data_IF_014854536391
#
_entry.id   IF_014854536391
#
_cell.length_a   1.000
_cell.length_b   1.000
_cell.length_c   1.000
_cell.angle_alpha   90.00
_cell.angle_beta   90.00
_cell.angle_gamma   90.00
#
_symmetry.space_group_name_H-M   'P 1'
#
loop_
_entity.id
_entity.type
_entity.pdbx_description
1 polymer ?
#
# COMPACT_ATOMS: atom_id res chain seq x y z
N UNK A 1 9.74 39.73 19.46
CA UNK A 1 10.05 39.89 18.09
C UNK A 1 11.63 39.55 17.52
N UNK A 2 12.67 39.19 18.56
CA UNK A 2 14.00 38.32 18.22
C UNK A 2 13.66 36.91 17.97
N UNK A 3 12.61 36.07 18.19
CA UNK A 3 12.91 34.50 17.70
C UNK A 3 12.51 34.66 16.31
N UNK A 4 11.54 35.00 15.99
CA UNK A 4 11.06 35.26 14.12
C UNK A 4 11.80 35.92 13.03
N UNK A 5 13.39 36.87 13.82
CA UNK A 5 13.98 36.77 13.12
C UNK A 5 15.42 35.92 12.98
N UNK A 6 15.68 35.08 14.25
CA UNK A 6 16.23 34.10 13.87
C UNK A 6 15.64 32.87 13.13
N UNK A 7 14.53 32.58 12.99
CA UNK A 7 13.69 31.68 12.53
C UNK A 7 13.91 32.13 10.70
N UNK A 8 13.45 33.39 10.55
CA UNK A 8 14.02 34.04 8.88
C UNK A 8 15.13 33.41 8.87
N UNK A 9 16.21 34.26 9.65
CA UNK A 9 17.64 34.17 9.33
C UNK A 9 18.00 32.21 9.25
N UNK A 10 17.35 31.56 9.56
CA UNK A 10 17.49 29.75 9.62
C UNK A 10 17.02 29.59 8.38
N UNK A 11 15.55 30.41 8.24
CA UNK A 11 14.57 29.91 6.68
C UNK A 11 16.00 30.55 5.61
N UNK A 12 16.90 31.44 5.51
CA UNK A 12 17.82 32.06 4.21
C UNK A 12 18.66 31.14 4.09
N UNK A 13 19.44 30.79 5.39
CA UNK A 13 21.05 30.35 5.52
C UNK A 13 20.76 28.66 4.69
N UNK A 14 19.30 28.14 4.99
CA UNK A 14 19.67 26.63 3.91
C UNK A 14 20.08 27.05 3.16
N UNK A 15 20.59 25.40 2.29
CA UNK A 15 21.17 25.09 1.67
C UNK A 15 20.31 24.62 -0.09
N UNK A 16 20.88 24.83 -0.99
CA UNK A 16 20.27 24.79 -2.10
C UNK A 16 18.90 23.39 -2.19
N UNK A 17 19.44 22.42 -1.63
CA UNK A 17 18.86 21.42 -1.57
C UNK A 17 17.34 21.69 -0.90
N UNK A 18 17.65 22.40 0.04
CA UNK A 18 16.29 22.84 0.81
C UNK A 18 15.08 23.34 0.04
N UNK A 19 16.21 24.82 -0.80
CA UNK A 19 15.46 25.34 -1.74
C UNK A 19 14.87 24.70 -2.98
N UNK A 20 15.30 23.66 -3.45
CA UNK A 20 14.97 22.50 -4.30
C UNK A 20 13.54 21.97 -3.90
N UNK A 21 13.76 21.17 -2.64
CA UNK A 21 12.70 20.19 -2.73
C UNK A 21 11.18 21.44 -2.09
N UNK A 22 11.58 22.46 -1.50
CA UNK A 22 10.40 23.43 -1.35
C UNK A 22 9.96 24.29 -2.54
N UNK A 23 10.47 24.03 -3.23
CA UNK A 23 10.09 24.70 -4.75
C UNK A 23 8.86 23.36 -5.51
N UNK A 24 9.48 21.96 -5.32
CA UNK A 24 9.01 20.96 -5.89
C UNK A 24 7.55 21.35 -5.08
N UNK A 25 7.47 21.39 -3.77
CA UNK A 25 6.32 21.16 -2.96
C UNK A 25 4.72 22.08 -2.96
N UNK A 26 5.87 23.49 -3.52
CA UNK A 26 4.89 24.51 -3.60
C UNK A 26 4.47 24.31 -5.08
N UNK A 27 5.12 23.58 -6.12
CA UNK A 27 4.25 23.45 -7.54
C UNK A 27 3.52 22.52 -7.03
N UNK A 28 3.58 21.07 -6.69
CA UNK A 28 2.65 20.01 -6.55
C UNK A 28 1.64 20.39 -5.72
N UNK A 29 1.39 21.46 -4.43
CA UNK A 29 0.30 22.07 -4.13
C UNK A 29 -0.02 22.94 -4.62
N UNK A 30 0.24 24.01 -5.51
CA UNK A 30 -0.35 25.01 -6.57
C UNK A 30 -0.74 24.07 -7.60
N UNK A 31 -0.43 22.86 -7.83
CA UNK A 31 -1.16 22.08 -8.60
C UNK A 31 -2.66 21.74 -8.58
N UNK A 32 -2.76 20.95 -7.01
CA UNK A 32 -3.63 20.74 -6.27
C UNK A 32 -4.55 21.57 -5.65
N UNK A 33 -4.01 22.64 -5.14
CA UNK A 33 -5.42 24.12 -5.67
C UNK A 33 -5.85 24.22 -7.06
N UNK A 34 -5.02 24.39 -8.21
CA UNK A 34 -5.95 24.66 -9.11
C UNK A 34 -6.76 23.13 -9.16
N UNK A 35 -6.55 22.24 -8.93
CA UNK A 35 -7.67 21.03 -8.84
C UNK A 35 -8.97 21.22 -8.38
N UNK A 36 -8.38 21.74 -6.93
CA UNK A 36 -9.51 22.35 -6.02
C UNK A 36 -10.50 22.77 -6.55
N UNK A 37 -10.14 24.18 -6.96
CA UNK A 37 -10.69 25.19 -7.56
C UNK A 37 -11.48 24.53 -9.24
N UNK A 38 -11.12 24.09 -9.61
CA UNK A 38 -11.72 23.23 -11.02
C UNK A 38 -12.88 22.44 -10.42
N UNK A 39 -12.53 21.47 -9.42
CA UNK A 39 -13.63 20.53 -8.86
C UNK A 39 -14.48 21.26 -8.45
N UNK A 40 -14.35 22.40 -7.27
CA UNK A 40 -14.89 22.65 -6.43
C UNK A 40 -16.14 23.82 -7.75
N UNK A 41 -15.57 23.98 -8.51
CA UNK A 41 -16.66 24.75 -9.56
C UNK A 41 -17.25 23.95 -10.45
N UNK A 42 -16.84 22.90 -10.98
CA UNK A 42 -17.64 21.92 -11.38
C UNK A 42 -18.78 21.11 -10.78
N UNK A 43 -18.58 21.18 -9.62
CA UNK A 43 -19.99 20.36 -8.30
C UNK A 43 -21.01 21.65 -8.45
N UNK A 44 -20.40 22.87 -8.38
CA UNK A 44 -20.95 24.14 -7.57
C UNK A 44 -21.99 24.27 -9.26
N UNK A 45 -21.45 24.64 -10.31
CA UNK A 45 -22.29 24.54 -11.58
C UNK A 45 -23.39 23.74 -11.87
N UNK A 46 -22.93 22.05 -11.54
CA UNK A 46 -23.73 21.25 -11.69
C UNK A 46 -24.67 22.04 -10.09
N UNK A 47 -24.73 21.69 -9.10
CA UNK A 47 -25.53 22.27 -8.13
C UNK A 47 -26.64 23.35 -8.65
N UNK A 48 -25.96 24.74 -9.17
CA UNK A 48 -26.65 25.57 -9.44
C UNK A 48 -27.35 25.44 -10.56
N UNK A 49 -26.96 24.36 -11.95
CA UNK A 49 -27.70 23.94 -12.79
C UNK A 49 -29.13 23.13 -12.00
N UNK A 50 -28.94 22.18 -11.31
CA UNK A 50 -29.92 21.74 -10.69
C UNK A 50 -31.03 22.69 -9.67
N UNK A 51 -30.26 23.60 -9.09
CA UNK A 51 -31.52 24.97 -8.31
C UNK A 51 -31.96 25.55 -9.26
N UNK A 52 -30.91 25.65 -10.33
CA UNK A 52 -32.00 26.94 -10.98
C UNK A 52 -33.02 26.61 -12.43
N UNK A 53 -32.59 25.04 -12.79
CA UNK A 53 -33.84 24.77 -14.05
C UNK A 53 -35.13 25.04 -13.25
N UNK A 54 -35.68 26.49 -13.87
CA UNK A 54 -36.47 26.75 -13.81
C UNK A 54 -37.73 26.30 -14.75
N UNK A 55 -37.27 25.85 -16.14
CA UNK A 55 -37.99 25.02 -16.97
C UNK A 55 -38.13 23.85 -16.18
N UNK A 56 -39.84 23.79 -15.85
CA UNK A 56 -40.44 22.72 -15.29
C UNK A 56 -41.17 22.38 -16.65
N UNK A 57 -41.14 20.79 -16.93
CA UNK A 57 -41.67 20.99 -18.30
C UNK A 57 -42.77 19.96 -17.86
N UNK A 58 -43.73 19.88 -19.16
CA UNK A 58 -45.71 19.60 -19.07
C UNK A 58 -45.53 18.68 -17.81
N UNK A 59 -44.51 17.66 -17.28
CA UNK A 59 -44.83 16.59 -16.58
C UNK A 59 -43.98 16.83 -15.04
N UNK A 60 -43.91 18.60 -14.77
CA UNK A 60 -43.27 19.13 -13.57
C UNK A 60 -42.05 18.96 -13.33
N UNK A 61 -41.56 18.26 -14.50
CA UNK A 61 -39.58 17.78 -14.35
C UNK A 61 -38.61 19.00 -14.82
N UNK A 62 -37.51 19.18 -14.25
CA UNK A 62 -36.57 20.06 -14.77
C UNK A 62 -35.84 19.86 -16.06
N UNK A 63 -35.93 20.88 -16.85
CA UNK A 63 -35.20 20.33 -18.09
C UNK A 63 -34.01 20.71 -18.11
N UNK A 64 -33.21 19.55 -18.75
CA UNK A 64 -31.54 19.50 -18.40
C UNK A 64 -31.32 19.62 -19.88
N UNK A 65 -30.10 20.81 -20.47
CA UNK A 65 -30.44 21.07 -22.19
C UNK A 65 -29.02 19.91 -22.31
N UNK A 66 -28.31 19.63 -22.23
CA UNK A 66 -27.22 19.00 -22.14
C UNK A 66 -26.51 18.65 -20.93
N UNK A 67 -25.41 17.43 -20.70
CA UNK A 67 -24.60 17.13 -19.59
C UNK A 67 -24.79 15.71 -18.84
N UNK A 68 -24.24 15.84 -17.41
CA UNK A 68 -23.93 14.60 -17.08
C UNK A 68 -25.66 14.30 -16.33
N UNK A 69 -25.92 15.88 -16.05
CA UNK A 69 -27.53 15.88 -15.47
C UNK A 69 -28.67 14.98 -15.99
N UNK A 70 -28.80 14.97 -17.14
CA UNK A 70 -29.60 14.77 -18.75
C UNK A 70 -29.13 12.99 -18.13
N UNK A 71 -28.37 12.50 -17.81
CA UNK A 71 -28.38 11.15 -18.42
C UNK A 71 -28.55 10.44 -16.99
N UNK A 72 -28.12 11.07 -15.67
CA UNK A 72 -28.62 10.48 -14.65
C UNK A 72 -29.52 10.71 -14.67
N UNK A 73 -30.91 11.81 -15.06
CA UNK A 73 -32.31 11.39 -15.20
C UNK A 73 -32.93 10.70 -16.00
N UNK A 74 -32.31 10.12 -17.28
CA UNK A 74 -32.75 9.51 -18.36
C UNK A 74 -32.46 7.94 -17.55
N UNK A 75 -31.66 8.20 -17.52
CA UNK A 75 -30.90 6.51 -16.80
C UNK A 75 -32.18 5.96 -15.45
N UNK A 76 -32.35 7.15 -14.90
CA UNK A 76 -33.00 6.47 -13.71
C UNK A 76 -34.71 6.52 -14.05
N UNK A 77 -35.40 7.16 -14.96
CA UNK A 77 -36.17 7.24 -16.07
C UNK A 77 -36.31 5.84 -16.44
N UNK A 78 -35.44 5.46 -16.68
CA UNK A 78 -35.47 4.09 -18.12
C UNK A 78 -35.30 3.01 -16.91
N UNK A 79 -34.79 2.95 -15.64
CA UNK A 79 -34.84 2.11 -14.76
C UNK A 79 -35.98 2.09 -14.04
N UNK A 80 -37.04 3.29 -13.54
CA UNK A 80 -38.49 3.56 -13.16
C UNK A 80 -39.35 2.59 -14.27
N UNK A 81 -39.28 2.99 -15.14
CA UNK A 81 -40.34 2.57 -16.20
C UNK A 81 -40.02 1.00 -16.53
N UNK A 82 -39.12 0.28 -15.60
CA UNK A 82 -38.57 -1.36 -15.72
C UNK A 82 -39.07 -2.09 -15.11
N UNK A 83 -39.79 -1.18 -13.54
CA UNK A 83 -40.18 -1.50 -12.54
C UNK A 83 -39.15 -2.08 -11.36
N UNK A 84 -38.11 -1.46 -11.58
CA UNK A 84 -37.02 -1.47 -10.45
C UNK A 84 -37.06 -1.02 -9.50
N UNK A 85 -37.65 -2.05 -8.57
CA UNK A 85 -38.31 -1.61 -7.11
C UNK A 85 -36.40 -0.83 -6.62
N UNK A 86 -36.88 0.10 -5.92
CA UNK A 86 -34.75 0.40 -5.09
C UNK A 86 -33.51 0.75 -6.32
N UNK A 87 -34.46 1.66 -7.16
CA UNK A 87 -33.04 2.14 -7.77
C UNK A 87 -31.89 2.89 -6.92
N UNK A 88 -30.76 2.34 -6.86
CA UNK A 88 -29.67 2.93 -6.05
C UNK A 88 -29.13 4.51 -6.78
N UNK A 89 -29.61 5.82 -5.73
CA UNK A 89 -29.33 7.11 -7.14
C UNK A 89 -27.40 7.13 -6.99
N UNK A 90 -27.37 7.03 -5.86
CA UNK A 90 -25.82 7.30 -5.40
C UNK A 90 -25.08 6.69 -6.55
N UNK A 91 -25.14 5.70 -6.82
CA UNK A 91 -24.33 4.54 -7.61
C UNK A 91 -24.26 5.22 -8.81
N UNK A 92 -25.64 5.47 -9.32
CA UNK A 92 -26.48 6.39 -10.40
C UNK A 92 -25.55 7.81 -10.69
N UNK A 93 -25.65 8.61 -9.69
CA UNK A 93 -24.85 9.65 -10.13
C UNK A 93 -23.45 9.57 -9.83
N UNK A 94 -22.66 8.85 -9.24
CA UNK A 94 -21.53 7.98 -9.75
C UNK A 94 -21.00 8.06 -10.46
N UNK A 95 -22.06 6.75 -11.27
CA UNK A 95 -21.49 6.94 -12.95
C UNK A 95 -21.36 7.74 -13.99
N UNK A 96 -22.09 8.51 -14.19
CA UNK A 96 -22.18 9.41 -14.96
C UNK A 96 -21.41 10.69 -14.86
N UNK A 97 -21.26 10.77 -13.20
CA UNK A 97 -19.76 12.19 -13.14
C UNK A 97 -18.33 10.92 -13.18
N UNK A 98 -17.91 9.77 -13.26
CA UNK A 98 -17.20 9.20 -13.33
C UNK A 98 -16.10 9.48 -14.71
N UNK A 99 -16.95 9.74 -15.55
CA UNK A 99 -16.81 9.19 -16.75
C UNK A 99 -15.62 11.09 -17.49
N UNK A 100 -15.68 11.90 -16.49
CA UNK A 100 -15.56 13.42 -16.65
C UNK A 100 -14.18 14.00 -16.11
N UNK A 101 -14.05 13.39 -14.63
CA UNK A 101 -13.66 14.22 -13.24
C UNK A 101 -12.72 12.76 -12.44
N UNK A 102 -12.68 11.36 -12.84
CA UNK A 102 -12.35 10.10 -11.82
C UNK A 102 -10.83 10.22 -11.81
N UNK A 103 -9.80 10.96 -12.59
CA UNK A 103 -8.49 11.35 -12.35
C UNK A 103 -8.43 12.39 -11.68
N UNK A 104 -9.26 13.08 -11.87
CA UNK A 104 -8.76 14.47 -10.85
C UNK A 104 -9.34 14.66 -9.21
N UNK A 105 -10.12 13.93 -9.05
CA UNK A 105 -11.09 13.06 -7.46
C UNK A 105 -9.61 12.36 -6.59
N UNK A 106 -9.20 11.63 -7.63
CA UNK A 106 -7.92 10.38 -6.95
C UNK A 106 -6.48 11.35 -6.67
N UNK A 107 -6.11 12.50 -7.60
CA UNK A 107 -4.83 13.27 -7.92
C UNK A 107 -5.54 14.23 -6.33
N UNK A 108 -6.65 15.09 -5.86
CA UNK A 108 -7.27 15.73 -5.01
C UNK A 108 -6.50 14.59 -3.46
N UNK A 109 -7.02 13.48 -3.45
CA UNK A 109 -6.65 12.67 -2.41
C UNK A 109 -5.43 12.23 -2.03
N UNK A 110 -4.87 11.83 -3.24
CA UNK A 110 -2.80 11.73 -2.83
C UNK A 110 -2.16 12.90 -2.86
N UNK A 111 -2.43 14.18 -3.76
CA UNK A 111 -1.27 15.19 -3.19
C UNK A 111 -0.86 15.56 -2.07
N UNK A 112 -2.26 15.59 -1.08
CA UNK A 112 -1.60 16.48 0.42
C UNK A 112 -0.76 15.64 1.27
N UNK A 113 -0.90 13.36 0.80
CA UNK A 113 0.13 13.16 1.17
C UNK A 113 1.51 12.92 0.56
N UNK A 114 1.37 13.79 -0.98
CA UNK A 114 2.74 13.39 -1.34
C UNK A 114 3.75 14.51 -0.46
N UNK A 115 2.63 15.77 -0.24
CA UNK A 115 3.21 16.69 0.28
C UNK A 115 4.75 16.54 1.40
N UNK A 116 4.03 15.84 2.14
CA UNK A 116 4.23 15.16 3.24
C UNK A 116 5.53 14.27 3.12
N UNK A 117 5.05 12.81 2.64
CA UNK A 117 6.16 12.53 1.93
C UNK A 117 7.78 13.28 1.14
N UNK A 118 7.03 14.57 0.60
CA UNK A 118 8.47 15.04 -0.22
C UNK A 118 9.14 16.17 1.00
N UNK A 119 8.05 16.44 2.15
CA UNK A 119 9.15 16.95 3.15
C UNK A 119 9.84 15.97 3.47
N UNK A 120 9.17 14.63 3.83
CA UNK A 120 10.52 13.46 4.22
C UNK A 120 11.18 13.23 3.59
N UNK A 121 11.20 13.30 1.82
CA UNK A 121 12.50 13.41 1.49
C UNK A 121 13.76 14.44 1.92
N UNK A 122 12.63 15.71 1.94
CA UNK A 122 13.79 16.63 2.29
C UNK A 122 14.19 16.56 2.96
N UNK A 123 13.89 16.43 4.40
CA UNK A 123 14.38 15.76 5.99
C UNK A 123 15.37 14.82 5.27
N UNK A 124 15.50 13.93 5.11
CA UNK A 124 16.67 12.88 4.75
C UNK A 124 17.44 13.53 3.89
N UNK A 125 17.46 14.17 2.93
CA UNK A 125 18.57 15.02 2.08
C UNK A 125 19.49 15.72 3.17
N UNK A 126 18.50 16.35 4.18
CA UNK A 126 19.58 17.82 4.53
C UNK A 126 19.75 16.93 5.58
N UNK A 127 19.14 15.90 6.16
CA UNK A 127 19.90 14.99 7.04
C UNK A 127 21.45 14.49 6.82
N UNK A 128 21.39 13.90 5.93
CA UNK A 128 22.36 13.05 5.14
C UNK A 128 23.74 14.33 4.47
N UNK A 129 23.39 15.60 4.36
CA UNK A 129 24.39 16.34 4.25
C UNK A 129 25.23 16.82 5.22
N UNK A 130 23.93 17.09 6.40
CA UNK A 130 24.94 17.02 7.71
C UNK A 130 25.47 16.23 8.05
N UNK A 131 25.02 15.08 8.22
CA UNK A 131 26.26 13.99 8.59
C UNK A 131 27.80 14.32 7.94
N UNK A 132 27.67 13.56 6.44
CA UNK A 132 28.15 14.15 5.90
C UNK A 132 29.87 15.44 5.92
N UNK A 133 28.77 16.23 5.93
CA UNK A 133 29.26 17.97 6.30
C UNK A 133 30.40 17.75 7.72
N UNK A 134 29.64 17.12 8.68
CA UNK A 134 30.24 16.98 10.12
C UNK A 134 31.68 15.56 9.96
N UNK A 135 31.54 14.63 9.44
CA UNK A 135 32.10 13.70 9.21
C UNK A 135 33.65 14.71 8.53
N UNK A 136 33.28 15.33 7.29
CA UNK A 136 34.30 15.75 6.85
C UNK A 136 34.82 17.18 7.81
N UNK A 137 34.11 17.60 8.60
CA UNK A 137 34.81 18.88 10.01
C UNK A 137 35.53 17.61 10.46
N UNK A 138 35.53 16.50 10.88
CA UNK A 138 36.07 15.67 11.70
C UNK A 138 37.58 14.70 11.82
N UNK A 139 37.25 14.66 10.16
CA UNK A 139 38.17 14.31 9.26
C UNK A 139 39.35 15.19 9.04
N UNK A 140 39.21 16.28 8.99
CA UNK A 140 40.19 17.33 8.93
C UNK A 140 40.71 18.02 9.84
N UNK A 141 40.77 17.59 10.66
CA UNK A 141 41.57 17.53 12.06
C UNK A 141 42.08 19.33 12.26
N UNK A 142 40.77 20.26 12.42
CA UNK A 142 40.98 21.27 12.73
C UNK A 142 41.44 21.95 13.72
N UNK A 143 42.40 22.95 13.74
CA UNK A 143 43.74 23.49 14.64
C UNK A 143 42.98 24.62 15.80
N UNK A 144 41.36 25.35 14.71
CA UNK A 144 41.14 26.69 15.67
C UNK A 144 39.41 26.71 15.88
N UNK A 145 39.08 27.05 16.53
CA UNK A 145 37.83 27.15 16.74
C UNK A 145 36.79 28.27 15.54
N UNK A 146 37.29 29.15 15.43
CA UNK A 146 37.26 30.17 14.10
C UNK A 146 36.78 29.05 12.91
N UNK A 147 37.90 28.39 12.73
CA UNK A 147 37.83 27.60 11.53
C UNK A 147 36.73 25.54 11.85
N UNK A 148 36.50 25.87 12.41
CA UNK A 148 35.58 25.15 13.32
C UNK A 148 34.22 25.25 13.33
N UNK A 149 33.95 26.57 13.52
CA UNK A 149 32.32 27.21 13.28
C UNK A 149 32.09 27.71 12.13
N UNK A 150 33.54 28.04 11.19
CA UNK A 150 33.08 28.16 9.78
C UNK A 150 32.81 26.77 8.69
N UNK A 151 33.68 25.93 9.23
CA UNK A 151 33.12 24.46 8.55
C UNK A 151 31.77 23.83 8.98
N UNK A 152 31.36 23.96 10.19
CA UNK A 152 29.86 23.73 11.08
C UNK A 152 28.75 24.25 10.34
N UNK A 153 29.19 25.11 9.26
CA UNK A 153 28.11 25.60 8.89
C UNK A 153 27.78 25.05 7.62
N UNK A 154 28.25 24.04 7.02
CA UNK A 154 27.47 23.72 5.85
C UNK A 154 26.51 22.74 6.67
N UNK A 155 26.76 21.50 8.03
CA UNK A 155 26.24 21.13 8.51
C UNK A 155 25.01 21.53 8.97
N UNK A 156 25.28 22.62 9.70
CA UNK A 156 24.16 23.26 10.04
C UNK A 156 23.11 23.78 9.36
N UNK A 157 23.51 24.24 8.00
CA UNK A 157 22.59 24.50 6.69
C UNK A 157 21.93 22.81 6.47
N UNK A 158 22.81 21.90 6.10
CA UNK A 158 21.84 20.76 6.09
C UNK A 158 20.61 20.02 6.86
N UNK A 159 20.71 20.65 8.43
CA UNK A 159 19.74 20.62 9.58
C UNK A 159 18.77 21.41 9.30
N UNK A 160 19.18 22.87 8.95
CA UNK A 160 17.84 23.55 8.60
C UNK A 160 17.14 23.59 7.58
N UNK A 161 18.14 22.97 6.38
CA UNK A 161 17.25 22.64 4.97
C UNK A 161 16.13 21.08 5.64
N UNK A 162 16.71 20.62 5.93
CA UNK A 162 15.90 19.59 6.78
C UNK A 162 14.66 19.39 7.72
N UNK A 163 14.69 20.61 8.47
CA UNK A 163 13.44 21.30 9.16
C UNK A 163 12.75 21.82 8.67
N UNK A 164 12.82 22.76 7.41
CA UNK A 164 12.54 23.87 6.80
C UNK A 164 11.13 22.97 5.61
N UNK A 165 11.99 21.92 5.16
CA UNK A 165 11.24 21.39 4.23
C UNK A 165 10.38 20.62 4.62
N UNK A 166 10.54 19.72 5.75
CA UNK A 166 9.63 18.59 6.76
C UNK A 166 8.15 20.09 7.05
N UNK A 167 8.40 21.44 7.85
CA UNK A 167 7.83 22.61 7.84
C UNK A 167 6.75 22.58 6.65
N UNK A 168 7.31 22.88 5.37
CA UNK A 168 6.57 23.38 4.54
C UNK A 168 5.44 22.09 4.01
N UNK A 169 5.98 20.30 4.22
CA UNK A 169 5.30 19.50 3.64
C UNK A 169 4.16 19.48 4.83
N UNK A 170 4.49 19.40 5.69
CA UNK A 170 3.29 19.52 6.74
C UNK A 170 2.27 20.89 6.30
N UNK A 171 2.51 21.80 6.38
CA UNK A 171 1.93 23.25 6.30
C UNK A 171 1.03 22.98 5.20
N UNK A 172 1.55 22.74 3.99
CA UNK A 172 1.78 22.78 2.63
C UNK A 172 -0.22 21.65 2.73
N UNK A 173 0.38 20.26 3.35
CA UNK A 173 -0.50 19.34 3.35
C UNK A 173 -2.16 20.02 4.06
N UNK A 174 -1.58 19.93 5.39
CA UNK A 174 -2.82 21.21 5.83
C UNK A 174 -3.67 22.10 5.49
N UNK A 175 -3.33 22.49 4.17
CA UNK A 175 -3.92 23.59 3.37
C UNK A 175 -4.81 22.83 2.48
N UNK A 176 -3.81 21.84 1.86
CA UNK A 176 -4.56 21.05 0.76
C UNK A 176 -5.47 20.13 1.21
N UNK A 177 -5.46 19.29 2.40
CA UNK A 177 -6.84 18.74 3.26
C UNK A 177 -7.82 19.56 3.45
N UNK A 178 -7.95 20.91 3.87
CA UNK A 178 -8.49 22.05 3.97
C UNK A 178 -9.53 22.56 2.81
N UNK A 179 -8.93 22.49 1.94
CA UNK A 179 -8.81 22.51 0.37
C UNK A 179 -10.03 21.69 -0.03
N UNK A 180 -9.69 20.09 0.23
CA UNK A 180 -10.10 19.16 -0.47
C UNK A 180 -11.73 19.29 0.64
N UNK A 181 -11.59 19.43 1.46
CA UNK A 181 -12.67 19.39 2.49
C UNK A 181 -13.97 20.43 2.14
N UNK A 182 -13.37 21.31 1.49
CA UNK A 182 -14.44 22.40 0.82
C UNK A 182 -14.83 21.73 -0.41
N UNK A 183 -13.78 20.92 -1.35
CA UNK A 183 -14.54 20.25 -2.10
C UNK A 183 -15.38 19.39 -2.18
N UNK A 184 -15.14 18.28 -0.83
CA UNK A 184 -15.90 17.29 -0.29
C UNK A 184 -17.63 17.40 0.03
N UNK A 185 -17.57 19.11 0.62
CA UNK A 185 -18.66 19.27 1.10
C UNK A 185 -19.48 19.78 -0.09
N UNK A 186 -19.08 20.51 -1.10
CA UNK A 186 -19.94 21.01 -2.13
C UNK A 186 -20.47 19.85 -2.76
N UNK A 187 -19.68 18.78 -3.08
CA UNK A 187 -19.73 17.33 -3.73
C UNK A 187 -21.23 16.78 -2.81
N UNK A 188 -21.23 16.44 -1.85
CA UNK A 188 -21.98 16.15 -0.97
C UNK A 188 -23.60 16.89 -1.16
N UNK A 189 -23.31 18.31 -0.90
CA UNK A 189 -24.43 19.24 -1.28
C UNK A 189 -24.89 18.65 -2.58
N UNK A 190 -24.57 18.22 -3.18
CA UNK A 190 -24.66 18.07 -5.15
C UNK A 190 -25.46 16.89 -5.05
N UNK A 191 -24.49 15.84 -4.28
CA UNK A 191 -25.52 14.73 -4.41
C UNK A 191 -26.95 14.47 -3.49
N UNK A 192 -26.81 14.88 -2.58
CA UNK A 192 -27.74 15.17 -1.51
C UNK A 192 -29.42 15.85 -2.22
N UNK A 193 -28.84 16.74 -3.37
CA UNK A 193 -29.88 17.53 -3.68
C UNK A 193 -30.26 16.78 -5.32
N UNK A 194 -29.50 15.92 -5.54
CA UNK A 194 -30.20 15.06 -6.62
C UNK A 194 -30.40 13.74 -6.65
N UNK A 195 -29.87 13.13 -5.43
CA UNK A 195 -30.80 12.30 -4.79
C UNK A 195 -32.45 12.33 -4.64
N UNK A 196 -32.43 13.95 -3.59
CA UNK A 196 -34.18 14.07 -3.45
C UNK A 196 -34.82 14.80 -4.80
N UNK A 197 -34.17 15.28 -6.09
CA UNK A 197 -34.55 15.53 -6.95
C UNK A 197 -35.30 13.41 -7.68
N UNK A 198 -34.01 12.87 -7.32
CA UNK A 198 -34.62 11.59 -8.02
C UNK A 198 -35.70 10.82 -7.28
N UNK A 199 -35.77 10.67 -6.07
CA UNK A 199 -36.89 10.14 -5.40
C UNK A 199 -37.52 10.34 -4.99
N UNK A 200 -37.83 12.53 -4.87
CA UNK A 200 -38.83 12.71 -4.84
C UNK A 200 -39.67 13.57 -6.20
N UNK A 201 -39.02 13.75 -6.79
CA UNK A 201 -39.73 14.27 -8.16
C UNK A 201 -39.93 13.10 -9.13
N UNK A 202 -38.64 12.45 -9.38
CA UNK A 202 -38.59 10.99 -10.84
C UNK A 202 -39.19 9.88 -10.40
N UNK A 203 -39.14 9.90 -8.81
CA UNK A 203 -39.48 8.10 -8.59
C UNK A 203 -41.17 8.39 -8.33
N UNK A 204 -41.86 9.42 -7.61
CA UNK A 204 -43.21 9.77 -7.25
C UNK A 204 -43.87 9.91 -9.11
N UNK A 205 -43.32 10.08 -10.22
CA UNK A 205 -44.14 10.36 -11.49
C UNK A 205 -43.92 8.97 -12.46
N UNK A 206 -42.91 8.11 -11.88
CA UNK A 206 -42.71 7.14 -13.00
C UNK A 206 -42.87 5.84 -12.13
N UNK A 207 -43.14 5.67 -11.24
CA UNK A 207 -43.00 4.51 -10.07
C UNK A 207 -44.90 3.94 -10.53
N UNK A 208 -45.27 5.19 -10.23
CA UNK A 208 -46.63 5.04 -10.08
C UNK A 208 -47.39 4.37 -11.22
N UNK A 209 -46.45 4.86 -12.20
CA UNK A 209 -46.95 4.40 -13.84
C UNK A 209 -47.27 2.58 -14.09
N UNK A 210 -46.56 1.54 -13.31
CA UNK A 210 -46.18 0.41 -13.55
C UNK A 210 -47.51 -0.31 -12.63
N UNK A 211 -47.23 0.16 -11.44
CA UNK A 211 -48.58 -0.42 -10.91
C UNK A 211 -50.11 -0.07 -11.14
N UNK A 212 -49.96 1.17 -11.47
CA UNK A 212 -51.67 1.76 -12.22
C UNK A 212 -51.59 1.19 -13.27
N UNK A 213 -50.59 0.58 -13.95
CA UNK A 213 -51.07 0.18 -15.60
C UNK A 213 -51.53 -1.32 -15.14
N UNK A 214 -50.62 -1.89 -14.59
CA UNK A 214 -51.17 -3.38 -14.18
C UNK A 214 -52.14 -3.78 -13.29
N UNK A 215 -52.62 -2.76 -12.43
CA UNK A 215 -53.86 -2.59 -11.49
C UNK A 215 -55.16 -2.44 -13.10
N UNK A 216 -55.05 -1.77 -13.36
CA UNK A 216 -55.84 -1.50 -14.80
C UNK A 216 -55.62 -2.51 -15.75
N UNK A 217 -54.85 -3.07 -15.85
CA UNK A 217 -55.05 -4.06 -16.33
C UNK A 217 -56.10 -5.35 -16.13
N UNK A 218 -55.87 -5.92 -14.88
CA UNK A 218 -56.11 -7.14 -13.89
C UNK A 218 -57.45 -6.44 -13.74
N UNK A 219 -58.12 -4.99 -13.62
CA UNK A 219 -59.29 -4.64 -13.77
C UNK A 219 -60.12 -5.13 -14.65
N UNK A 220 -59.27 -4.82 -15.88
CA UNK A 220 -60.18 -4.99 -17.21
C UNK A 220 -59.84 -6.11 -17.35
N UNK A 221 -59.60 -7.13 -17.17
CA UNK A 221 -59.18 -9.00 -17.23
C UNK A 221 -60.42 -9.47 -16.51
N UNK A 222 -60.53 -8.56 -14.96
CA UNK A 222 -61.35 -9.36 -14.42
C UNK A 222 -62.52 -9.21 -14.66
N UNK A 223 -63.43 -7.67 -15.08
CA UNK A 223 -64.51 -7.08 -15.77
C UNK A 223 -64.83 -8.20 -16.78
N UNK A 224 -63.94 -8.22 -17.61
CA UNK A 224 -63.96 -8.91 -18.96
C UNK A 224 -64.80 -10.24 -19.09
N UNK A 225 -64.15 -11.05 -18.22
CA UNK A 225 -64.37 -12.46 -17.61
C UNK A 225 -65.88 -12.53 -17.10
N UNK A 226 -66.28 -11.97 -16.13
CA UNK A 226 -67.40 -11.69 -15.84
C UNK A 226 -68.16 -11.31 -16.89
N UNK A 227 -68.02 -10.52 -17.47
CA UNK A 227 -69.08 -10.03 -18.88
C UNK A 227 -69.60 -11.31 -19.85
N UNK A 228 -68.08 -12.11 -19.94
CA UNK A 228 -68.42 -13.21 -20.40
C UNK A 228 -69.50 -14.35 -20.21
N UNK A 229 -69.17 -14.84 -19.08
CA UNK A 229 -69.57 -15.62 -18.33
C UNK A 229 -71.18 -15.17 -17.89
N UNK A 230 -71.56 -13.76 -17.80
CA UNK A 230 -72.60 -13.36 -17.85
C UNK A 230 -73.40 -13.73 -19.48
N UNK A 231 -73.27 -13.24 -20.66
CA UNK A 231 -73.65 -13.54 -21.95
C UNK A 231 -73.52 -14.83 -21.68
N UNK A 232 -72.82 -15.81 -21.47
CA UNK A 232 -72.62 -17.01 -22.06
C UNK A 232 -74.20 -17.96 -21.50
N UNK A 233 -74.34 -17.04 -20.07
CA UNK A 233 -75.10 -17.40 -19.22
C UNK A 233 -77.04 -17.35 -19.98
N UNK A 234 -76.55 -16.23 -20.31
CA UNK A 234 -78.12 -15.53 -21.19
C UNK A 234 -78.47 -16.13 -22.41
N UNK A 235 -77.48 -16.42 -23.51
CA UNK A 235 -77.50 -17.40 -24.24
C UNK A 235 -77.93 -18.55 -24.13
N UNK A 236 -77.38 -19.19 -23.29
CA UNK A 236 -78.03 -20.59 -22.84
C UNK A 236 -79.46 -20.49 -22.07
N UNK A 237 -79.65 -20.33 -20.95
CA UNK A 237 -80.77 -19.98 -21.07
C UNK A 237 -82.17 -19.82 -22.04
N UNK A 238 -81.96 -18.61 -22.98
CA UNK A 238 -82.60 -18.56 -24.17
C UNK A 238 -83.06 -19.97 -25.03
N UNK A 239 -81.96 -20.05 -25.36
CA UNK A 239 -81.92 -21.56 -26.16
C UNK A 239 -82.40 -22.63 -25.37
N UNK A 240 -82.55 -23.02 -24.26
CA UNK A 240 -83.53 -23.78 -23.19
C UNK A 240 -85.07 -23.43 -23.52
N UNK A 241 -85.13 -22.15 -22.92
CA UNK A 241 -86.55 -21.42 -22.93
C UNK A 241 -87.26 -21.74 -24.48
N UNK A 242 -86.18 -21.35 -25.42
CA UNK A 242 -86.62 -21.55 -26.54
C UNK A 242 -87.36 -22.72 -27.05
N UNK A 243 -86.42 -23.74 -27.12
CA UNK A 243 -86.79 -25.40 -26.98
C UNK A 243 -87.79 -26.27 -25.69
N UNK A 244 -87.90 -25.48 -24.90
CA UNK A 244 -88.78 -25.79 -24.09
C UNK A 244 -90.58 -25.27 -24.67
N UNK A 245 -90.41 -23.80 -24.93
CA UNK A 245 -92.06 -23.40 -25.98
C UNK A 245 -92.20 -24.35 -26.39
N UNK A 246 -90.97 -24.62 -27.38
CA UNK A 246 -91.47 -25.42 -28.98
C UNK A 246 -92.24 -27.01 -28.56
N UNK A 247 -91.84 -27.54 -27.79
CA UNK A 247 -92.38 -28.60 -27.37
C UNK A 247 -93.85 -29.06 -26.75
N UNK A 248 -93.74 -27.29 -25.56
CA UNK A 248 -94.96 -27.66 -25.38
C UNK A 248 -96.78 -27.29 -26.23
N UNK A 249 -96.11 -26.20 -27.12
CA UNK A 249 -96.94 -25.93 -27.87
C UNK A 249 -97.84 -26.60 -29.20
N UNK A 250 -97.04 -28.13 -29.53
CA UNK A 250 -97.01 -29.02 -30.30
C UNK A 250 -98.01 -30.33 -29.90
N UNK A 251 -97.99 -30.22 -28.16
CA UNK A 251 -98.67 -31.18 -27.91
C UNK A 251 -100.37 -31.23 -27.48
N UNK A 252 -100.84 -29.99 -27.77
CA UNK A 252 -102.30 -29.46 -26.81
C UNK A 252 -103.52 -29.29 -27.91
N UNK A 253 -103.02 -29.06 -29.23
CA UNK A 253 -103.86 -28.62 -30.27
C UNK A 253 -104.97 -30.20 -31.31
N UNK A 254 -105.13 -31.70 -30.59
CA UNK A 254 -104.90 -32.17 -31.57
C UNK A 254 -107.04 -32.61 -31.58
N UNK A 255 -107.83 -31.63 -31.14
CA UNK A 255 -109.55 -31.88 -30.82
C UNK A 255 -110.32 -31.07 -31.47
N UNK A 256 -110.00 -30.67 -32.62
CA UNK A 256 -111.12 -29.62 -33.48
C UNK A 256 -111.00 -29.51 -34.82
N UNK A 257 -110.46 -30.75 -35.47
CA UNK A 257 -109.73 -30.49 -37.10
C UNK A 257 -111.49 -30.88 -38.04
N UNK A 258 -112.50 -31.12 -37.89
CA UNK A 258 -112.94 -31.34 -38.76
C UNK A 258 -114.24 -30.30 -39.33
N UNK A 259 -114.12 -29.28 -38.96
CA UNK A 259 -115.65 -27.94 -39.02
C UNK A 259 -114.39 -26.73 -39.68
N UNK A 260 -113.14 -26.56 -39.39
CA UNK A 260 -112.80 -25.40 -39.42
C UNK A 260 -111.73 -25.98 -41.14
N UNK A 261 -111.93 -26.52 -41.60
CA UNK A 261 -111.38 -27.24 -42.76
C UNK A 261 -111.20 -26.30 -44.23
N UNK A 262 -112.55 -25.56 -44.11
CA UNK A 262 -112.77 -25.05 -45.19
C UNK A 262 -112.27 -23.56 -44.84
N UNK A 263 -111.80 -23.47 -43.89
CA UNK A 263 -111.54 -21.65 -43.91
C UNK A 263 -110.30 -21.60 -43.68
N UNK A 264 -109.22 -23.23 -42.82
CA UNK A 264 -107.99 -23.20 -43.51
C UNK A 264 -107.48 -23.53 -44.71
N UNK A 265 -108.56 -23.39 -45.83
CA UNK A 265 -107.50 -23.62 -47.08
C UNK A 265 -107.40 -22.24 -47.77
N UNK A 266 -108.36 -21.14 -47.52
CA UNK A 266 -108.25 -19.79 -47.32
C UNK A 266 -107.03 -18.98 -47.05
N UNK A 267 -107.16 -19.47 -45.48
CA UNK A 267 -106.03 -19.15 -44.41
C UNK A 267 -104.77 -19.66 -44.71
N UNK A 268 -104.69 -20.94 -45.03
CA UNK A 268 -103.44 -21.57 -45.35
C UNK A 268 -102.45 -21.05 -46.71
N UNK A 269 -103.56 -20.19 -47.72
CA UNK A 269 -103.14 -19.70 -49.01
C UNK A 269 -102.04 -18.09 -48.34
N UNK A 270 -102.85 -17.42 -47.51
CA UNK A 270 -102.25 -16.45 -46.46
C UNK A 270 -101.53 -17.01 -46.09
N UNK A 271 -101.25 -18.29 -44.90
CA UNK A 271 -100.30 -18.19 -44.34
C UNK A 271 -99.02 -19.13 -45.22
N UNK A 272 -99.35 -19.67 -46.50
CA UNK A 272 -97.94 -19.87 -47.43
C UNK A 272 -97.66 -18.90 -48.07
N UNK A 273 -98.10 -17.32 -48.35
CA UNK A 273 -98.08 -16.43 -48.69
C UNK A 273 -96.99 -15.30 -47.68
N UNK A 274 -97.49 -15.15 -45.90
CA UNK A 274 -96.71 -15.14 -45.52
C UNK A 274 -95.30 -15.47 -45.45
N UNK A 275 -95.46 -17.09 -44.94
CA UNK A 275 -94.09 -17.78 -44.95
C UNK A 275 -93.25 -17.84 -45.74
N UNK A 276 -94.20 -17.68 -47.00
CA UNK A 276 -93.39 -17.13 -48.38
C UNK A 276 -92.25 -15.89 -48.31
N UNK A 277 -93.28 -14.50 -47.86
CA UNK A 277 -92.40 -13.36 -47.80
C UNK A 277 -91.38 -13.54 -46.05
N UNK A 278 -91.43 -14.24 -45.26
CA UNK A 278 -90.68 -14.69 -44.29
C UNK A 278 -89.67 -15.69 -44.60
N UNK A 279 -90.14 -16.49 -45.81
CA UNK A 279 -88.55 -17.47 -46.10
C UNK A 279 -88.09 -16.21 -47.10
N UNK A 280 -88.37 -15.20 -47.66
CA UNK A 280 -87.58 -14.35 -48.74
C UNK A 280 -86.84 -13.54 -47.63
N UNK A 281 -88.11 -12.85 -46.89
CA UNK A 281 -86.90 -11.65 -45.88
C UNK A 281 -86.21 -12.73 -44.98
N UNK A 282 -85.91 -13.76 -44.46
CA UNK A 282 -84.68 -14.28 -44.46
C UNK A 282 -83.25 -14.51 -44.87
N UNK A 283 -83.72 -14.31 -46.76
CA UNK A 283 -82.54 -14.54 -47.46
C UNK A 283 -81.57 -13.50 -47.42
N UNK A 284 -82.27 -12.06 -46.96
CA UNK A 284 -81.49 -11.16 -46.84
C UNK A 284 -80.82 -11.21 -45.55
N UNK A 285 -80.67 -11.60 -44.04
CA UNK A 285 -80.50 -11.95 -43.18
C UNK A 285 -79.09 -13.08 -43.27
N UNK A 286 -79.42 -14.35 -43.95
CA UNK A 286 -78.88 -15.50 -44.64
C UNK A 286 -77.40 -14.75 -45.14
N UNK A 287 -77.72 -14.02 -46.67
CA UNK A 287 -76.85 -13.58 -47.11
C UNK A 287 -75.52 -12.35 -46.34
N UNK A 288 -76.30 -11.80 -45.51
CA UNK A 288 -75.01 -10.89 -44.92
C UNK A 288 -74.20 -11.71 -43.61
N UNK A 289 -74.72 -12.97 -43.21
CA UNK A 289 -74.76 -13.65 -42.24
C UNK A 289 -73.27 -14.50 -42.87
N UNK A 290 -73.67 -14.73 -43.91
CA UNK A 290 -72.73 -15.69 -45.24
C UNK A 290 -71.62 -14.65 -45.38
N UNK A 291 -71.85 -13.27 -45.58
CA UNK A 291 -70.29 -12.32 -45.85
C UNK A 291 -70.22 -11.82 -44.67
N UNK A 292 -70.50 -12.14 -43.72
CA UNK A 292 -70.16 -11.74 -41.98
C UNK A 292 -68.91 -13.22 -41.69
N UNK A 293 -69.31 -14.49 -42.27
CA UNK A 293 -68.46 -15.68 -42.24
C UNK A 293 -67.47 -15.84 -43.16
N UNK A 294 -67.57 -15.05 -44.31
CA UNK A 294 -66.41 -14.86 -45.46
C UNK A 294 -65.36 -13.57 -44.62
N UNK A 295 -66.07 -12.78 -44.17
CA UNK A 295 -65.05 -11.48 -43.66
C UNK A 295 -64.30 -12.20 -42.44
N UNK A 296 -64.99 -13.16 -41.73
CA UNK A 296 -64.34 -13.83 -40.68
C UNK A 296 -63.35 -14.98 -40.83
N UNK A 297 -63.61 -15.87 -42.12
CA UNK A 297 -62.81 -16.45 -42.43
C UNK A 297 -61.29 -15.48 -43.09
N UNK A 298 -61.58 -14.80 -43.79
CA UNK A 298 -60.25 -13.59 -44.29
C UNK A 298 -59.80 -13.02 -43.16
N UNK A 299 -60.08 -12.54 -42.46
CA UNK A 299 -59.97 -12.04 -40.54
C UNK A 299 -58.57 -13.84 -40.41
N UNK A 300 -59.45 -14.29 -40.14
CA UNK A 300 -58.93 -15.40 -39.60
C UNK A 300 -57.47 -16.27 -40.12
N UNK A 301 -57.88 -15.74 -41.66
CA UNK A 301 -56.51 -16.03 -42.27
C UNK A 301 -55.00 -15.10 -42.22
N UNK A 302 -55.59 -14.09 -42.10
CA UNK A 302 -54.65 -12.66 -41.77
C UNK A 302 -53.91 -13.05 -40.45
N UNK A 303 -54.54 -13.40 -39.64
CA UNK A 303 -53.85 -13.73 -38.26
C UNK A 303 -53.11 -14.77 -38.40
N UNK A 304 -53.60 -15.60 -38.74
CA UNK A 304 -52.93 -17.23 -39.12
C UNK A 304 -51.09 -17.01 -39.95
N UNK A 305 -51.28 -15.68 -40.75
CA UNK A 305 -50.10 -15.03 -41.33
C UNK A 305 -49.43 -14.61 -40.30
N UNK A 306 -50.04 -13.78 -39.61
CA UNK A 306 -49.38 -12.56 -38.60
C UNK A 306 -48.40 -13.34 -37.47
N UNK A 307 -49.34 -14.22 -36.55
CA UNK A 307 -48.81 -15.29 -35.84
C UNK A 307 -47.75 -16.59 -36.82
N UNK A 308 -48.14 -16.47 -37.69
CA UNK A 308 -46.72 -17.38 -38.12
C UNK A 308 -45.75 -16.90 -38.67
N UNK A 309 -45.57 -15.68 -38.96
CA UNK A 309 -44.42 -14.48 -39.34
C UNK A 309 -43.46 -14.37 -37.60
N UNK A 310 -44.67 -14.04 -37.10
CA UNK A 310 -44.29 -13.90 -35.78
C UNK A 310 -43.58 -14.89 -34.84
N UNK A 311 -43.97 -16.32 -35.03
CA UNK A 311 -43.39 -17.74 -34.72
C UNK A 311 -41.80 -17.56 -35.19
N UNK A 312 -41.90 -17.47 -36.39
CA UNK A 312 -40.41 -17.49 -37.63
C UNK A 312 -39.89 -16.10 -36.55
N UNK A 313 -40.01 -15.08 -36.13
CA UNK A 313 -39.48 -13.60 -36.15
C UNK A 313 -38.82 -14.71 -34.37
N UNK A 314 -39.87 -15.31 -33.64
CA UNK A 314 -39.12 -15.62 -32.59
C UNK A 314 -38.31 -16.97 -32.47
N UNK A 315 -38.61 -17.97 -33.30
CA UNK A 315 -37.21 -18.84 -33.49
C UNK A 315 -36.15 -18.49 -33.89
N UNK A 316 -35.79 -17.43 -34.80
CA UNK A 316 -34.82 -16.37 -35.66
C UNK A 316 -34.29 -15.66 -34.15
N UNK A 317 -34.94 -15.74 -33.18
CA UNK A 317 -34.27 -14.66 -31.64
C UNK A 317 -33.82 -15.59 -31.12
N UNK A 318 -34.48 -16.89 -31.17
CA UNK A 318 -34.40 -18.37 -30.22
C UNK A 318 -33.15 -18.38 -30.57
N UNK A 319 -32.55 -19.04 -32.21
CA UNK A 319 -31.29 -19.01 -32.57
C UNK A 319 -30.10 -18.48 -32.29
N UNK A 320 -30.75 -16.88 -32.30
CA UNK A 320 -29.54 -16.06 -31.97
C UNK A 320 -29.23 -15.89 -30.30
N UNK A 321 -29.95 -16.40 -29.93
CA UNK A 321 -29.79 -16.12 -28.11
C UNK A 321 -29.09 -17.79 -27.80
N UNK A 322 -29.42 -18.35 -28.15
CA UNK A 322 -28.78 -19.59 -28.54
C UNK A 322 -27.20 -19.70 -28.65
N UNK A 323 -26.92 -19.03 -29.96
CA UNK A 323 -25.91 -19.19 -30.28
C UNK A 323 -24.71 -17.94 -29.30
N UNK A 324 -25.57 -16.94 -28.97
CA UNK A 324 -24.86 -15.80 -28.12
C UNK A 324 -24.77 -16.89 -26.81
N UNK A 325 -25.35 -17.76 -25.77
CA UNK A 325 -25.22 -18.66 -24.47
C UNK A 325 -24.11 -19.86 -25.25
N UNK A 326 -24.39 -20.21 -26.34
CA UNK A 326 -23.47 -20.80 -26.61
C UNK A 326 -21.75 -20.12 -26.88
N UNK A 327 -21.38 -18.88 -26.89
CA UNK A 327 -20.31 -17.92 -27.20
C UNK A 327 -19.82 -17.86 -25.31
N UNK A 328 -21.10 -17.60 -24.75
CA UNK A 328 -20.61 -16.90 -23.66
C UNK A 328 -20.02 -18.30 -22.62
N UNK A 329 -20.52 -19.43 -22.82
CA UNK A 329 -19.92 -20.85 -21.84
C UNK A 329 -19.08 -21.16 -22.35
N UNK A 330 -18.45 -21.12 -23.83
CA UNK A 330 -17.12 -21.46 -24.15
C UNK A 330 -16.48 -19.72 -23.41
N UNK A 331 -16.25 -18.85 -23.55
CA UNK A 331 -15.89 -17.79 -22.96
C UNK A 331 -15.56 -17.78 -21.38
N UNK A 332 -17.05 -18.73 -20.82
CA UNK A 332 -16.44 -19.06 -19.63
C UNK A 332 -15.65 -19.81 -18.94
N UNK A 333 -15.81 -21.37 -20.04
CA UNK A 333 -14.84 -22.17 -19.67
C UNK A 333 -13.60 -21.85 -19.94
N UNK A 334 -13.08 -20.89 -21.04
CA UNK A 334 -12.21 -20.55 -21.32
C UNK A 334 -11.36 -19.69 -20.00
N UNK A 335 -12.14 -18.34 -19.89
CA UNK A 335 -11.72 -17.94 -18.49
C UNK A 335 -11.34 -18.69 -17.39
N UNK A 336 -12.29 -19.99 -16.79
CA UNK A 336 -11.97 -21.02 -15.93
C UNK A 336 -10.56 -21.74 -16.04
N UNK A 337 -10.19 -21.75 -17.29
CA UNK A 337 -8.78 -22.55 -17.70
C UNK A 337 -8.06 -21.88 -16.99
N UNK A 338 -7.93 -20.03 -17.78
CA UNK A 338 -7.01 -18.95 -17.55
C UNK A 338 -6.79 -18.74 -15.64
N UNK A 339 -8.05 -19.14 -14.97
CA UNK A 339 -7.76 -18.41 -13.97
C UNK A 339 -7.15 -20.04 -13.18
N UNK A 340 -7.50 -20.87 -13.62
CA UNK A 340 -6.19 -22.19 -13.38
C UNK A 340 -4.69 -22.08 -13.23
N UNK A 341 -4.64 -21.67 -14.50
CA UNK A 341 -3.37 -21.36 -14.41
C UNK A 341 -3.06 -20.19 -14.04
N UNK A 342 -3.30 -19.18 -13.87
CA UNK A 342 -2.81 -18.43 -12.80
C UNK A 342 -2.82 -18.45 -11.75
N UNK A 343 -3.60 -19.33 -10.72
CA UNK A 343 -3.85 -20.43 -9.48
C UNK A 343 -2.26 -21.10 -9.42
N UNK A 344 -1.95 -21.63 -10.49
CA UNK A 344 -0.92 -22.62 -10.78
C UNK A 344 0.34 -21.85 -10.26
N UNK A 345 0.57 -20.52 -11.63
CA UNK A 345 1.27 -19.69 -11.11
C UNK A 345 1.98 -18.99 -10.16
N UNK A 346 0.64 -18.38 -9.37
CA UNK A 346 0.91 -18.29 -8.15
C UNK A 346 1.27 -18.84 -7.62
N UNK A 347 0.70 -20.10 -6.99
CA UNK A 347 1.44 -21.15 -6.00
C UNK A 347 2.84 -21.31 -6.08
N UNK A 348 3.47 -21.72 -7.51
CA UNK A 348 4.83 -21.71 -7.91
C UNK A 348 5.45 -20.87 -7.35
N UNK A 349 5.05 -19.12 -7.62
CA UNK A 349 5.97 -17.94 -7.34
C UNK A 349 5.92 -17.99 -5.67
N UNK A 350 4.93 -18.39 -4.96
CA UNK A 350 4.70 -18.46 -3.61
C UNK A 350 5.74 -19.64 -2.97
N UNK A 351 5.90 -21.03 -3.61
CA UNK A 351 6.96 -21.82 -3.30
C UNK A 351 8.24 -21.02 -3.86
N UNK A 352 8.54 -20.73 -4.41
CA UNK A 352 9.98 -19.76 -4.88
C UNK A 352 9.99 -18.81 -3.80
N UNK A 353 9.12 -18.14 -3.66
CA UNK A 353 9.53 -16.87 -2.67
C UNK A 353 9.93 -17.43 -1.03
N UNK A 354 8.83 -18.75 -1.24
CA UNK A 354 9.52 -19.32 0.29
C UNK A 354 10.55 -20.07 0.21
N UNK A 355 11.33 -20.66 -0.46
CA UNK A 355 12.55 -21.06 -0.79
C UNK A 355 13.37 -19.94 -0.78
N UNK A 356 13.52 -18.98 -1.18
CA UNK A 356 13.87 -17.82 -0.99
C UNK A 356 14.40 -17.43 0.14
N UNK A 357 13.21 -17.37 1.28
CA UNK A 357 13.49 -16.58 2.13
C UNK A 357 14.07 -17.63 3.12
N UNK A 358 13.68 -19.07 3.51
CA UNK A 358 14.46 -19.97 3.35
C UNK A 358 15.80 -19.97 3.47
N UNK A 359 16.50 -19.78 2.38
CA UNK A 359 18.10 -19.58 1.90
C UNK A 359 18.71 -18.10 2.76
N UNK A 360 17.90 -17.42 2.33
CA UNK A 360 18.15 -16.01 3.42
C UNK A 360 18.16 -16.24 4.68
N UNK A 361 17.62 -17.32 5.71
CA UNK A 361 17.32 -17.59 6.89
C UNK A 361 18.50 -18.24 7.36
N UNK A 362 19.12 -18.92 6.77
CA UNK A 362 20.27 -19.91 6.54
C UNK A 362 21.56 -18.97 6.23
N UNK A 363 21.40 -18.35 5.61
CA UNK A 363 22.59 -17.47 4.96
C UNK A 363 22.83 -16.69 6.40
N UNK A 364 21.86 -16.10 6.98
CA UNK A 364 21.62 -15.03 8.58
C UNK A 364 21.99 -16.21 9.39
N UNK A 365 22.10 -17.43 9.30
CA UNK A 365 22.34 -18.48 10.97
C UNK A 365 24.18 -17.96 10.50
N UNK A 366 24.61 -19.00 9.49
CA UNK A 366 26.08 -18.61 9.07
C UNK A 366 26.52 -17.54 9.27
N UNK A 367 26.22 -16.36 8.75
CA UNK A 367 26.07 -15.16 9.22
C UNK A 367 26.85 -14.72 11.07
N UNK A 368 25.26 -15.12 11.60
CA UNK A 368 25.39 -15.18 13.12
C UNK A 368 26.48 -15.92 13.68
N UNK A 369 27.07 -16.88 13.38
CA UNK A 369 27.84 -18.13 13.62
C UNK A 369 28.90 -17.46 13.60
N UNK A 370 29.17 -17.22 12.41
CA UNK A 370 30.53 -16.38 11.98
C UNK A 370 31.44 -15.43 12.72
N UNK A 371 30.27 -14.48 13.12
CA UNK A 371 30.48 -13.29 13.83
C UNK A 371 30.73 -13.81 15.32
N UNK A 372 29.87 -14.82 15.97
CA UNK A 372 30.24 -15.76 17.64
C UNK A 372 31.56 -16.23 17.24
N UNK A 373 31.96 -17.03 16.42
CA UNK A 373 33.46 -17.59 16.25
C UNK A 373 34.30 -16.73 16.17
N UNK A 374 34.40 -15.36 15.93
CA UNK A 374 35.37 -14.49 15.58
C UNK A 374 35.52 -13.71 16.79
N UNK A 375 34.26 -13.23 17.61
CA UNK A 375 34.43 -13.21 18.59
C UNK A 375 35.28 -13.63 19.62
N UNK A 376 34.83 -15.11 19.66
CA UNK A 376 35.79 -16.08 20.79
C UNK A 376 37.14 -16.07 20.47
N UNK A 377 37.50 -16.32 18.97
CA UNK A 377 39.23 -15.86 18.74
C UNK A 377 39.37 -14.49 19.10
N UNK A 378 38.41 -13.45 18.63
CA UNK A 378 39.95 -12.53 19.36
C UNK A 378 39.39 -12.26 21.10
N UNK A 379 38.97 -13.06 21.58
CA UNK A 379 39.20 -12.82 23.07
C UNK A 379 40.27 -13.87 23.24
N UNK A 380 40.10 -14.62 23.00
CA UNK A 380 41.17 -15.84 23.21
C UNK A 380 42.90 -15.35 22.63
N UNK A 381 42.46 -14.14 21.82
CA UNK A 381 44.11 -13.96 21.20
C UNK A 381 44.16 -12.78 22.26
N UNK A 382 43.18 -11.71 22.48
CA UNK A 382 43.27 -10.85 23.82
C UNK A 382 44.14 -11.44 25.01
N UNK A 383 42.92 -12.57 25.21
CA UNK A 383 44.21 -13.43 26.24
C UNK A 383 45.62 -14.22 26.65
N UNK A 384 45.55 -14.49 25.12
CA UNK A 384 47.20 -14.49 25.20
C UNK A 384 48.58 -13.23 24.91
N UNK A 385 47.56 -12.58 24.72
CA UNK A 385 48.55 -11.29 24.88
C UNK A 385 48.50 -10.61 26.01
N UNK A 386 47.70 -11.03 26.93
CA UNK A 386 47.75 -10.82 28.15
C UNK A 386 48.76 -10.87 29.13
N UNK A 387 48.37 -12.72 28.62
CA UNK A 387 49.34 -13.26 29.48
C UNK A 387 51.12 -13.21 28.75
N UNK A 388 51.08 -13.28 27.73
CA UNK A 388 52.48 -12.86 26.78
C UNK A 388 53.07 -11.35 27.78
N UNK A 389 52.05 -10.59 28.08
CA UNK A 389 52.50 -8.94 28.69
C UNK A 389 52.74 -9.53 29.87
N UNK A 390 52.45 -10.41 30.65
CA UNK A 390 52.63 -10.62 32.29
C UNK A 390 54.19 -11.34 32.09
N UNK A 391 54.35 -12.55 31.43
CA UNK A 391 55.42 -13.27 31.36
C UNK A 391 56.31 -12.08 30.98
N UNK A 392 55.91 -11.39 30.00
CA UNK A 392 57.38 -10.31 29.71
C UNK A 392 57.81 -9.21 31.20
N UNK A 393 56.55 -8.63 31.96
CA UNK A 393 56.76 -8.31 32.95
C UNK A 393 57.53 -8.77 33.96
N UNK A 394 57.15 -10.17 34.06
CA UNK A 394 57.68 -11.00 35.30
C UNK A 394 59.32 -11.53 34.73
N UNK A 395 59.91 -11.58 33.55
CA UNK A 395 60.86 -11.24 33.40
C UNK A 395 61.98 -10.52 33.29
N UNK A 396 61.17 -9.38 33.12
CA UNK A 396 61.83 -7.61 33.03
C UNK A 396 62.16 -7.52 34.92
N UNK A 397 61.20 -8.26 35.98
CA UNK A 397 61.69 -7.78 37.21
C UNK A 397 62.86 -8.98 37.27
N UNK A 398 62.28 -10.43 36.78
CA UNK A 398 63.87 -11.32 37.10
C UNK A 398 65.34 -10.59 36.38
N UNK A 399 64.88 -9.77 35.52
CA UNK A 399 66.41 -9.08 34.71
C UNK A 399 66.30 -8.19 35.99
N UNK A 400 66.06 -7.76 36.57
CA UNK A 400 66.17 -6.82 37.00
C UNK A 400 66.76 -6.90 39.00
N UNK A 401 66.31 -8.00 39.28
CA UNK A 401 66.75 -8.70 40.39
C UNK A 401 68.25 -8.91 40.17
N UNK A 402 68.27 -10.03 39.02
CA UNK A 402 69.36 -10.11 37.92
C UNK A 402 70.93 -9.19 37.89
N UNK A 403 70.34 -7.76 37.86
CA UNK A 403 70.99 -6.59 37.37
C UNK A 403 71.57 -6.18 39.15
N UNK A 404 70.90 -5.93 39.54
CA UNK A 404 71.10 -5.67 41.01
C UNK A 404 72.10 -6.65 41.65
N UNK A 405 71.75 -8.25 41.43
CA UNK A 405 72.68 -9.49 41.85
C UNK A 405 73.86 -9.37 41.39
N UNK A 406 74.10 -8.93 40.32
CA UNK A 406 75.28 -8.35 39.31
C UNK A 406 76.19 -7.43 40.02
N UNK A 407 75.20 -6.32 40.47
CA UNK A 407 76.26 -5.01 40.55
C UNK A 407 76.83 -5.42 42.14
N UNK A 408 75.91 -6.14 43.18
CA UNK A 408 76.82 -6.28 44.33
C UNK A 408 77.70 -7.60 44.06
N UNK A 409 77.55 -8.39 43.34
CA UNK A 409 78.84 -8.99 43.02
C UNK A 409 79.68 -8.71 42.71
N UNK A 410 79.83 -7.44 41.59
CA UNK A 410 80.77 -6.37 41.33
C UNK A 410 81.81 -6.00 42.27
N UNK A 411 80.66 -5.22 42.78
CA UNK A 411 81.14 -4.13 44.29
C UNK A 411 81.56 -5.15 45.69
N UNK A 412 81.37 -6.74 45.89
CA UNK A 412 82.02 -7.31 46.42
C UNK A 412 83.67 -8.25 46.16
N UNK A 413 83.38 -8.56 44.36
CA UNK A 413 84.48 -8.97 44.13
C UNK A 413 85.98 -8.50 43.79
N UNK A 414 85.06 -6.91 43.43
CA UNK A 414 86.01 -5.57 43.62
C UNK A 414 86.97 -5.31 44.76
N UNK A 415 86.29 -5.25 45.97
CA UNK A 415 87.08 -5.25 47.54
C UNK A 415 87.20 -6.32 47.33
N UNK A 416 87.19 -7.34 47.47
CA UNK A 416 87.96 -8.73 48.09
C UNK A 416 89.01 -9.04 47.05
N UNK A 417 89.25 -8.29 46.13
CA UNK A 417 90.56 -8.62 44.93
C UNK A 417 91.24 -7.63 45.29
N UNK A 418 91.06 -6.29 45.58
CA UNK A 418 91.90 -4.99 46.12
C UNK A 418 92.27 -5.28 46.83
N UNK A 419 91.93 -5.45 48.53
CA UNK A 419 92.11 -6.51 49.88
C UNK A 419 92.95 -7.10 49.81
N UNK A 420 92.59 -8.80 48.86
CA UNK A 420 93.93 -9.54 48.58
C UNK A 420 95.07 -9.03 48.03
N UNK A 421 95.21 -7.79 47.06
CA UNK A 421 96.16 -7.77 46.62
C UNK A 421 96.68 -6.94 47.47
N UNK A 422 96.18 -6.34 48.38
CA UNK A 422 97.34 -5.19 48.87
C UNK A 422 97.78 -6.19 50.21
N UNK A 423 96.99 -6.82 50.42
CA UNK A 423 97.91 -7.92 52.08
C UNK A 423 98.81 -8.18 51.63
N UNK A 424 98.30 -9.23 50.27
CA UNK A 424 99.79 -9.70 49.59
C UNK A 424 101.07 -9.06 49.24
N UNK A 425 100.85 -7.99 48.63
CA UNK A 425 102.00 -7.17 48.75
C UNK A 425 102.37 -7.00 49.72
N UNK A 426 101.41 -5.98 50.93
CA UNK A 426 102.47 -6.22 52.04
C UNK A 426 103.12 -7.47 52.85
N UNK A 427 102.45 -8.56 52.33
CA UNK A 427 103.25 -9.35 53.45
C UNK A 427 104.69 -9.56 52.25
N UNK A 428 104.39 -9.71 50.86
CA UNK A 428 105.75 -9.71 50.64
C UNK A 428 106.79 -9.32 50.49
N UNK A 429 106.39 -7.74 50.32
CA UNK A 429 107.37 -6.82 51.16
C UNK A 429 108.02 -6.97 52.62
N UNK A 430 106.90 -7.28 53.36
CA UNK A 430 107.46 -7.31 54.62
C UNK A 430 108.51 -8.63 54.72
N UNK A 431 108.31 -9.76 54.18
CA UNK A 431 109.61 -10.82 53.90
C UNK A 431 110.69 -10.61 53.27
N UNK A 432 110.68 -9.85 52.13
CA UNK A 432 111.81 -9.42 51.19
C UNK A 432 112.69 -8.36 51.97
N UNK A 433 111.91 -7.22 52.68
CA UNK A 433 112.93 -6.55 53.53
C UNK A 433 113.60 -6.94 55.26
N UNK A 434 112.97 -8.06 55.34
CA UNK A 434 113.30 -9.29 56.65
C UNK A 434 114.21 -10.01 55.83
N UNK A 435 114.46 -10.58 54.71
CA UNK A 435 115.26 -11.52 53.93
C UNK A 435 116.43 -10.22 54.03
N UNK A 436 116.18 -9.14 53.29
CA UNK A 436 117.52 -8.52 53.55
C UNK A 436 118.40 -7.38 54.55
N UNK A 437 117.42 -7.88 55.46
CA UNK A 437 117.73 -7.50 56.81
C UNK A 437 118.66 -8.53 57.79
N UNK A 438 118.34 -9.87 57.31
CA UNK A 438 118.97 -10.95 57.81
C UNK A 438 120.40 -10.96 57.12
N UNK A 439 120.29 -10.75 55.92
CA UNK A 439 121.74 -10.93 54.99
C UNK A 439 122.25 -9.55 55.18
N UNK A 440 122.01 -8.24 56.16
CA UNK A 440 122.72 -7.40 56.46
C UNK A 440 123.67 -7.88 57.90
N UNK A 441 122.83 -8.43 58.56
CA UNK A 441 122.97 -8.52 59.82
C UNK A 441 123.89 -9.94 59.93
N UNK A 442 124.11 -10.71 59.05
CA UNK A 442 125.01 -12.01 58.77
C UNK A 442 126.45 -11.01 57.70
N UNK A 443 126.48 -10.52 57.51
CA UNK A 443 127.36 -9.65 56.68
C UNK A 443 128.04 -8.31 57.79
N UNK A 444 127.37 -8.21 58.85
CA UNK A 444 127.88 -7.38 59.96
C UNK A 444 128.98 -8.45 60.86
N UNK A 445 128.48 -10.01 60.80
CA UNK A 445 128.64 -10.66 62.22
C UNK A 445 130.23 -11.41 61.33
N UNK A 446 130.44 -11.31 59.68
CA UNK A 446 131.00 -12.14 59.29
C UNK A 446 132.01 -10.81 59.49
N UNK A 447 131.91 -9.56 59.31
CA UNK A 447 132.67 -8.31 59.80
C UNK A 447 133.70 -8.27 60.75
N UNK A 448 132.43 -8.10 61.74
CA UNK A 448 132.63 -8.70 63.40
C UNK A 448 134.34 -10.04 63.30
N UNK A 449 133.69 -11.01 62.86
CA UNK A 449 134.40 -12.15 62.73
C UNK A 449 136.18 -11.98 62.18
N UNK A 450 135.83 -11.50 61.02
CA UNK A 450 137.43 -10.91 60.62
C UNK A 450 137.77 -9.92 61.07
N UNK A 451 137.11 -8.91 62.01
CA UNK A 451 138.12 -7.62 62.49
C UNK A 451 138.76 -8.41 63.79
N UNK A 452 138.12 -9.74 64.43
CA UNK A 452 138.65 -10.85 65.53
C UNK A 452 139.76 -11.15 65.14
N UNK A 453 139.37 -11.72 63.74
CA UNK A 453 140.62 -12.09 62.86
C UNK A 453 142.17 -11.32 62.85
N UNK A 454 141.80 -10.27 62.07
CA UNK A 454 142.89 -9.23 62.44
C UNK A 454 143.20 -8.76 63.78
N UNK A 455 142.18 -8.52 64.47
CA UNK A 455 142.86 -8.09 66.13
C UNK A 455 143.75 -9.56 66.25
N UNK A 456 143.77 -10.84 66.38
CA UNK A 456 143.91 -11.78 66.73
C UNK A 456 145.62 -11.99 65.68
N UNK A 457 145.59 -11.56 64.75
CA UNK A 457 146.51 -11.45 63.69
C UNK A 457 147.49 -10.11 64.06
N UNK A 458 146.92 -8.96 64.73
CA UNK A 458 148.16 -8.09 65.31
C UNK A 458 148.59 -8.31 66.76
N UNK A 459 147.50 -9.36 67.43
CA UNK A 459 148.02 -9.47 68.42
C UNK A 459 149.61 -10.80 68.72
N UNK A 460 149.05 -11.64 67.66
CA UNK A 460 150.54 -12.72 67.39
C UNK A 460 151.29 -11.84 66.66
N UNK A 461 151.02 -10.72 65.97
CA UNK A 461 152.48 -9.98 65.51
C UNK A 461 152.72 -9.18 66.47
N UNK A 462 152.27 -8.50 67.30
CA UNK A 462 153.04 -8.02 68.75
C UNK A 462 153.68 -8.69 69.54
N UNK A 463 152.80 -9.97 69.71
CA UNK A 463 153.82 -10.89 71.01
C UNK A 463 154.86 -11.40 70.43
N UNK A 464 155.05 -11.47 69.06
CA UNK A 464 156.47 -12.27 68.52
C UNK A 464 157.30 -10.46 68.72
N UNK A 465 156.65 -9.68 68.66
CA UNK A 465 157.53 -8.36 68.89
C UNK A 465 158.37 -8.48 69.81
N UNK A 466 157.68 -8.73 71.07
CA UNK A 466 157.27 -8.38 72.40
C UNK A 466 158.67 -9.57 72.99
N UNK A 467 158.60 -10.88 72.27
CA UNK A 467 159.82 -11.46 73.69
C UNK A 467 161.32 -11.97 73.05
N UNK A 468 161.72 -10.61 72.22
CA UNK A 468 163.13 -10.09 72.07
C UNK A 468 163.67 -9.31 73.13
N UNK A 469 162.67 -8.47 74.55
CA UNK A 469 163.39 -8.34 75.22
C UNK A 469 163.45 -9.00 76.73
N UNK A 470 163.85 -10.14 76.94
CA UNK A 470 164.94 -10.09 78.50
C UNK A 470 165.45 -11.42 78.03
#
# INVERSE_FOLDING_TARGET
MGIFKELLKSFLEQGAVGWIVILIIILVGGYNIFLNIKMKRFYRELLDELKESNSINSAGEKEFLSGPLLEIAEDFKRGAKRGIDNINTEVLIIKHLKESNDINERLLTVLPASCIALGLLGTFLGLTISIHGTNGVLESGVKTMEVFLSKMSVPLQGMSSAFWTSIFGVIMSLILNGLNAKVKKTKEEFFDEMEDYLDNTLYGEYSYSFVTQFEKFNDIVSKSMLRLAVDMRELFMNGVNELVSNINKNTLDMTNTAKELTVYTEDFGKVIGRLGETIESFNDPIERFKGSINEFTLTTDKLEFIMNKSIEKLEDKLDYLSGVIGKLNITTTDRNNIFEDVILEVKEGRDKLQSTYSGIVTVMEEINKSILTRDENLAEEIKGLNSGYEKFEEITEEFKVNIEVLREKIELGVQSSVQKGFTKISYDLVNELKGALEDIDEAINTLSMNTQTVGRLVKATNDWVDIRKE
#
